data_IF_766449732886
#
_entry.id   IF_766449732886
#
_cell.length_a   1.000
_cell.length_b   1.000
_cell.length_c   1.000
_cell.angle_alpha   90.00
_cell.angle_beta   90.00
_cell.angle_gamma   90.00
#
_symmetry.space_group_name_H-M   'P 1'
#
loop_
_entity.id
_entity.type
_entity.pdbx_description
1 polymer ?
#
# COMPACT_ATOMS: atom_id res chain seq x y z
N UNK A 1 22.53 3.51 -13.39
CA UNK A 1 21.63 3.69 -13.46
C UNK A 1 22.29 3.09 -11.81
N UNK A 2 21.31 3.62 -11.08
CA UNK A 2 21.26 3.12 -9.53
C UNK A 2 19.96 2.14 -9.78
N UNK A 3 20.25 0.59 -9.34
CA UNK A 3 18.78 -0.05 -9.18
C UNK A 3 18.28 0.58 -8.05
N UNK A 4 16.68 0.90 -8.17
CA UNK A 4 15.69 0.94 -7.26
C UNK A 4 14.75 -0.06 -7.10
N UNK A 5 14.27 -0.90 -6.05
CA UNK A 5 13.34 -1.18 -5.77
C UNK A 5 12.25 -0.98 -5.39
N UNK A 6 10.94 -1.42 -5.18
CA UNK A 6 10.16 -1.18 -4.64
C UNK A 6 9.02 -1.74 -3.27
N UNK A 7 9.00 -0.93 -2.69
CA UNK A 7 8.16 -1.65 -1.23
C UNK A 7 7.02 -1.19 -1.48
N UNK A 8 6.15 -1.68 -0.91
CA UNK A 8 4.58 -1.23 -0.59
C UNK A 8 4.53 -1.22 0.72
N UNK A 9 4.11 -0.26 1.81
CA UNK A 9 3.87 -0.35 2.94
C UNK A 9 2.21 -0.29 3.34
N UNK A 10 1.70 -0.73 4.11
CA UNK A 10 0.67 -0.67 5.59
C UNK A 10 1.43 0.70 6.48
N UNK A 11 0.75 2.00 5.95
CA UNK A 11 1.50 2.75 6.64
C UNK A 11 0.04 2.61 8.11
N UNK A 12 0.30 2.79 9.79
CA UNK A 12 -0.43 3.10 10.41
C UNK A 12 -0.47 4.37 11.04
N UNK A 13 -1.57 5.47 11.36
CA UNK A 13 -1.50 6.71 12.02
C UNK A 13 -2.34 6.10 13.40
N UNK A 14 -2.67 7.22 14.16
CA UNK A 14 -3.36 7.62 15.25
C UNK A 14 -4.41 8.74 15.00
N UNK A 15 -5.69 8.29 14.78
CA UNK A 15 -6.47 9.06 14.52
C UNK A 15 -6.49 10.62 14.95
N UNK A 16 -5.94 10.59 16.30
CA UNK A 16 -5.56 11.49 17.30
C UNK A 16 -4.48 12.61 16.66
N UNK A 17 -3.88 12.09 16.01
CA UNK A 17 -1.94 12.62 15.87
C UNK A 17 -1.83 12.63 14.50
N UNK A 18 -1.48 13.69 13.65
CA UNK A 18 -0.87 13.65 12.32
C UNK A 18 0.63 13.03 12.05
N UNK A 19 0.96 11.83 13.09
CA UNK A 19 1.83 10.94 12.92
C UNK A 19 1.77 9.52 12.62
N UNK A 20 2.68 9.13 11.55
CA UNK A 20 2.77 7.35 11.60
C UNK A 20 3.43 7.11 12.87
N UNK A 21 2.32 5.96 13.27
CA UNK A 21 2.80 5.17 14.36
C UNK A 21 3.98 4.16 13.93
N UNK A 22 3.17 3.53 12.95
CA UNK A 22 4.54 1.98 12.48
C UNK A 22 4.17 1.53 10.89
N UNK A 23 4.90 0.98 10.44
CA UNK A 23 4.77 0.80 9.24
C UNK A 23 4.75 -1.15 8.97
N UNK A 24 4.15 -1.84 8.12
CA UNK A 24 4.45 -2.97 7.75
C UNK A 24 4.52 -3.18 6.51
N UNK A 25 5.54 -3.99 6.01
CA UNK A 25 5.70 -4.66 4.76
C UNK A 25 4.66 -5.61 3.83
N UNK A 26 4.16 -4.79 3.42
CA UNK A 26 2.74 -5.69 2.48
C UNK A 26 3.21 -5.71 0.80
N UNK A 27 4.53 -5.64 0.40
CA UNK A 27 4.54 -6.10 -0.73
C UNK A 27 4.70 -6.71 -1.68
N UNK A 28 4.67 -8.92 -0.28
CA UNK A 28 4.16 -10.19 -0.49
C UNK A 28 2.95 -9.56 -1.70
N UNK A 29 2.05 -8.92 -1.52
CA UNK A 29 0.51 -8.80 -2.06
C UNK A 29 1.06 -7.96 -3.27
N UNK A 30 0.55 -8.77 -4.89
CA UNK A 30 0.47 -8.43 -6.08
C UNK A 30 -0.44 -7.05 -5.92
N UNK A 31 0.25 -6.35 -7.28
CA UNK A 31 0.08 -4.98 -7.70
C UNK A 31 -1.54 -4.95 -8.28
N UNK A 32 -1.77 -5.92 -8.77
CA UNK A 32 -2.87 -5.94 -9.61
C UNK A 32 -3.94 -6.36 -8.16
N UNK A 33 -3.87 -7.00 -7.21
CA UNK A 33 -4.78 -7.24 -6.20
C UNK A 33 -4.87 -6.00 -5.43
N UNK A 34 -3.52 -4.87 -5.11
CA UNK A 34 -4.19 -3.38 -4.91
C UNK A 34 -5.29 -2.83 -5.45
N UNK A 35 -5.05 -2.88 -6.81
CA UNK A 35 -5.86 -2.15 -8.32
C UNK A 35 -7.17 -2.56 -8.13
N UNK A 36 -7.41 -4.06 -7.79
CA UNK A 36 -9.07 -4.43 -7.39
C UNK A 36 -9.59 -4.30 -5.99
N UNK A 37 -8.85 -4.07 -4.60
CA UNK A 37 -9.28 -3.60 -3.81
C UNK A 37 -9.54 -1.97 -4.28
N UNK A 38 -8.86 -1.19 -4.35
CA UNK A 38 -9.33 0.38 -4.50
C UNK A 38 -10.07 0.76 -5.53
N UNK A 39 -9.97 -0.18 -6.42
CA UNK A 39 -10.99 -0.15 -8.05
C UNK A 39 -11.59 1.07 -7.88
N UNK A 40 -12.69 1.63 -7.01
CA UNK A 40 -13.53 2.74 -6.70
C UNK A 40 -12.66 3.80 -6.27
N UNK A 41 -12.13 3.87 -5.80
CA UNK A 41 -10.71 5.03 -5.44
C UNK A 41 -9.81 5.61 -6.71
N UNK A 42 -9.85 4.83 -7.74
CA UNK A 42 -8.86 4.66 -8.75
C UNK A 42 -9.44 5.53 -10.01
N UNK A 43 -9.64 6.88 -9.64
CA UNK A 43 -10.28 7.60 -10.97
C UNK A 43 -9.54 7.31 -12.44
N UNK A 44 -9.98 7.31 -13.60
CA UNK A 44 -9.06 7.20 -14.80
C UNK A 44 -8.35 7.63 -15.45
N UNK A 45 -7.87 8.91 -14.66
CA UNK A 45 -7.03 9.77 -14.61
C UNK A 45 -5.72 9.75 -13.44
N UNK A 46 -5.66 8.46 -12.98
CA UNK A 46 -5.18 8.41 -11.71
C UNK A 46 -4.21 7.21 -11.63
N UNK A 47 -2.80 7.36 -11.42
CA UNK A 47 -2.18 6.11 -11.61
C UNK A 47 -1.76 5.46 -10.25
N UNK A 48 -2.59 4.31 -9.86
CA UNK A 48 -2.55 3.65 -8.92
C UNK A 48 -1.22 3.58 -7.58
N UNK A 49 -0.98 4.27 -7.08
CA UNK A 49 0.08 4.24 -5.86
C UNK A 49 0.68 5.47 -6.27
N UNK A 50 0.75 6.51 -7.19
CA UNK A 50 1.75 6.95 -7.91
C UNK A 50 1.49 8.41 -8.34
N UNK A 51 0.22 8.59 -8.47
CA UNK A 51 -0.03 10.68 -8.54
C UNK A 51 -0.20 10.85 -7.28
N UNK A 52 0.20 12.56 -7.10
CA UNK A 52 0.10 13.01 -6.19
C UNK A 52 -0.50 12.63 -4.31
N UNK A 53 -1.26 12.18 -4.43
CA UNK A 53 -2.12 11.50 -3.06
C UNK A 53 -0.93 10.58 -3.25
N UNK A 54 -0.13 10.75 -2.25
CA UNK A 54 1.00 10.03 -1.52
C UNK A 54 0.43 8.21 -0.75
N UNK A 55 -0.79 8.31 -0.69
CA UNK A 55 -1.30 7.17 0.01
C UNK A 55 -2.40 7.21 -0.03
N UNK A 56 -3.02 5.61 -0.51
CA UNK A 56 -4.05 5.52 -0.79
C UNK A 56 -5.21 4.49 0.52
N UNK A 57 -5.96 5.31 1.17
CA UNK A 57 -6.55 4.73 2.79
C UNK A 57 -7.35 3.48 2.28
N UNK A 58 -6.69 2.73 3.72
CA UNK A 58 -7.86 1.64 3.86
C UNK A 58 -9.10 1.93 4.72
N UNK A 59 -10.31 2.40 4.24
CA UNK A 59 -11.49 2.95 5.25
C UNK A 59 -11.92 1.53 5.76
N UNK A 60 -12.90 1.59 6.97
CA UNK A 60 -13.70 0.38 7.21
C UNK A 60 -14.63 -0.49 6.04
N UNK A 61 -15.21 0.36 5.88
CA UNK A 61 -16.52 -0.05 4.57
C UNK A 61 -15.02 -0.82 3.51
N UNK A 62 -14.19 0.03 3.29
CA UNK A 62 -12.98 -0.85 1.72
C UNK A 62 -12.57 -2.38 2.66
N UNK A 63 -12.24 -2.10 3.71
CA UNK A 63 -11.52 -3.19 4.46
C UNK A 63 -12.80 -4.35 4.79
N UNK A 64 -13.74 -4.30 5.15
CA UNK A 64 -15.34 -4.77 5.18
C UNK A 64 -15.31 -5.49 4.26
N UNK A 65 -15.45 -5.09 2.86
CA UNK A 65 -15.58 -5.79 1.44
C UNK A 65 -14.68 -6.43 1.07
N UNK A 66 -13.43 -6.29 1.18
CA UNK A 66 -12.51 -7.30 1.46
C UNK A 66 -11.45 -8.30 2.54
N UNK A 67 -12.42 -8.24 3.47
CA UNK A 67 -11.99 -8.65 4.69
C UNK A 67 -11.51 -9.95 4.82
N UNK A 68 -11.67 -10.65 3.65
CA UNK A 68 -11.27 -12.58 3.98
C UNK A 68 -10.05 -12.36 3.13
N UNK A 69 -9.52 -11.43 2.35
CA UNK A 69 -8.42 -11.34 1.33
C UNK A 69 -7.32 -10.74 2.65
N UNK A 70 -7.73 -9.92 3.05
CA UNK A 70 -6.68 -8.56 3.77
C UNK A 70 -6.12 -9.98 5.35
N UNK A 71 -7.23 -10.05 5.75
CA UNK A 71 -6.94 -11.05 7.02
C UNK A 71 -5.62 -11.87 6.73
N UNK A 72 -5.68 -12.80 5.53
CA UNK A 72 -4.92 -13.34 5.76
C UNK A 72 -3.68 -13.50 4.41
N UNK A 73 -3.75 -11.95 4.42
CA UNK A 73 -2.41 -11.65 3.54
C UNK A 73 -1.55 -10.79 4.59
N UNK A 74 -2.46 -9.86 5.49
CA UNK A 74 -1.82 -9.36 6.40
C UNK A 74 -2.32 -8.91 7.91
N UNK A 75 -1.47 -9.93 8.54
CA UNK A 75 -0.57 -10.33 9.99
C UNK A 75 -1.39 -9.16 10.60
N UNK A 76 -2.36 -8.20 10.58
CA UNK A 76 -2.49 -7.45 11.99
C UNK A 76 -3.94 -7.10 12.13
N UNK A 77 -4.29 -6.42 13.18
CA UNK A 77 -5.69 -6.77 13.35
C UNK A 77 -6.10 -5.26 13.30
N UNK A 78 -6.93 -5.08 12.47
CA UNK A 78 -7.47 -3.35 12.13
C UNK A 78 -8.50 -3.16 12.78
N UNK A 79 -7.96 -1.62 13.46
CA UNK A 79 -8.90 -1.11 14.88
C UNK A 79 -9.26 0.22 14.17
N UNK A 80 -10.40 0.34 13.58
CA UNK A 80 -10.37 1.61 12.33
C UNK A 80 -11.37 2.47 14.21
N UNK A 81 -11.49 2.23 15.05
CA UNK A 81 -12.03 2.95 15.75
C UNK A 81 -10.57 3.92 16.77
N UNK A 82 -9.29 3.28 16.01
CA UNK A 82 -8.27 3.80 16.77
C UNK A 82 -7.17 4.49 15.66
N UNK A 83 -7.07 4.03 14.80
CA UNK A 83 -6.43 3.81 13.86
C UNK A 83 -6.86 4.62 12.37
N UNK A 84 -5.75 5.21 11.72
CA UNK A 84 -6.24 5.40 9.94
C UNK A 84 -5.02 4.21 9.67
N UNK A 85 -5.30 3.81 8.57
CA UNK A 85 -4.63 2.92 7.25
C UNK A 85 -4.23 3.37 5.86
N UNK A 86 -3.57 3.81 5.98
CA UNK A 86 -3.38 4.07 4.31
C UNK A 86 -1.85 2.96 3.31
N UNK A 87 -1.97 2.98 2.29
CA UNK A 87 -1.07 2.22 1.19
C UNK A 87 -0.15 3.39 0.53
N UNK A 88 1.45 2.67 0.98
CA UNK A 88 2.15 3.87 0.57
C UNK A 88 2.79 2.88 -0.32
N UNK A 89 3.87 3.75 -1.33
CA UNK A 89 4.74 3.11 -2.30
C UNK A 89 6.03 3.63 -1.87
N UNK A 90 7.06 3.59 -1.52
CA UNK A 90 8.35 3.79 -1.65
C UNK A 90 9.47 3.04 -2.25
N UNK A 91 10.35 3.88 -2.86
CA UNK A 91 11.33 3.67 -3.71
C UNK A 91 12.78 2.95 -2.26
N UNK A 92 13.58 2.02 -2.73
CA UNK A 92 14.46 1.61 -2.00
C UNK A 92 15.68 1.78 -2.63
N UNK A 93 17.02 2.22 -2.04
CA UNK A 93 18.10 2.14 -2.67
C UNK A 93 18.64 0.50 -2.90
N UNK A 94 19.00 0.01 -3.72
CA UNK A 94 19.47 -1.50 -3.87
C UNK A 94 20.04 -2.24 -3.03
N UNK A 95 21.28 -1.63 -2.02
CA UNK A 95 21.67 -1.99 -0.83
C UNK A 95 21.23 -2.29 -0.06
N UNK A 96 20.09 -1.36 0.14
CA UNK A 96 18.86 -1.69 1.19
C UNK A 96 17.68 -2.68 1.09
N UNK A 97 17.91 -3.93 -0.37
CA UNK A 97 17.22 -4.47 -0.68
C UNK A 97 16.79 -5.29 1.06
N UNK A 98 15.06 -5.83 0.25
CA UNK A 98 14.73 -6.53 1.63
C UNK A 98 14.23 -8.18 0.48
N UNK A 99 14.42 -9.43 0.69
CA UNK A 99 13.56 -10.16 -0.02
C UNK A 99 11.74 -9.92 0.06
N UNK A 100 11.55 -9.68 -0.96
CA UNK A 100 9.91 -9.55 -1.70
C UNK A 100 9.44 -8.18 -1.93
N UNK A 101 10.81 -7.13 -1.78
CA UNK A 101 10.15 -5.85 -2.81
C UNK A 101 10.17 -6.34 -4.17
N UNK A 102 9.65 -4.99 -5.15
CA UNK A 102 9.50 -5.10 -6.22
C UNK A 102 10.49 -4.88 -7.35
N UNK A 103 11.51 -5.23 -8.42
CA UNK A 103 11.94 -5.06 -8.97
C UNK A 103 11.58 -4.22 -9.96
N UNK A 104 10.28 -4.31 -10.27
CA UNK A 104 9.75 -3.32 -11.49
C UNK A 104 8.51 -2.38 -10.80
N UNK A 105 8.10 -1.63 -11.35
CA UNK A 105 6.87 -0.65 -10.83
C UNK A 105 6.11 -1.55 -11.55
N UNK A 106 4.53 -1.06 -11.59
CA UNK A 106 3.56 -1.99 -12.10
C UNK A 106 3.59 -2.30 -13.15
N UNK A 107 2.61 -2.84 -14.17
CA UNK A 107 2.76 -3.11 -15.70
C UNK A 107 2.37 -2.08 -15.96
N UNK A 108 1.48 -1.02 -15.79
CA UNK A 108 0.91 0.04 -16.50
C UNK A 108 2.00 1.11 -16.61
N UNK A 109 3.24 0.78 -16.07
CA UNK A 109 4.73 2.02 -16.07
C UNK A 109 5.49 0.90 -17.30
N UNK A 110 4.95 0.19 -17.25
CA UNK A 110 6.13 -0.58 -18.17
C UNK A 110 5.74 -0.83 -19.84
N UNK A 111 6.19 1.04 -20.01
CA UNK A 111 6.14 1.30 -21.98
C UNK A 111 7.01 0.61 -22.84
#
# INVERSE_FOLDING_TARGET
MSKYYYQILLEIFLKTEDKVLGFVNISHIPYKKFEEIFADDITEDQRFLFDDVGSYIITEELYLKHEEYLRKQIDFNFRFDLFLYSVGLVSIEADKYQKNYYEKLPPMFQR
#
